data_IF_219403730505
#
_entry.id   IF_219403730505
#
_cell.length_a   1.000
_cell.length_b   1.000
_cell.length_c   1.000
_cell.angle_alpha   90.00
_cell.angle_beta   90.00
_cell.angle_gamma   90.00
#
_symmetry.space_group_name_H-M   'P 1'
#
loop_
_entity.id
_entity.type
_entity.pdbx_description
1 polymer ?
#
# COMPACT_ATOMS: atom_id res chain seq x y z
N UNK A 1 16.73 -1.79 20.09
CA UNK A 1 15.53 -2.89 20.85
C UNK A 1 15.23 -3.49 20.14
N UNK A 2 15.17 -4.82 20.47
CA UNK A 2 14.74 -6.02 19.69
C UNK A 2 13.37 -6.04 20.31
N UNK A 3 12.42 -6.29 19.16
CA UNK A 3 11.11 -6.79 19.07
C UNK A 3 10.62 -8.23 19.23
N UNK A 4 9.94 -8.65 19.76
CA UNK A 4 9.46 -10.34 19.55
C UNK A 4 8.59 -10.20 17.35
N UNK A 5 9.21 -11.40 17.38
CA UNK A 5 9.01 -11.21 16.04
C UNK A 5 7.49 -11.60 15.55
N UNK A 6 6.86 -12.16 16.47
CA UNK A 6 5.38 -12.37 16.28
C UNK A 6 4.52 -11.42 16.53
N UNK A 7 5.40 -10.42 17.46
CA UNK A 7 4.56 -9.18 17.56
C UNK A 7 4.49 -8.30 16.43
N UNK A 8 5.67 -8.22 15.76
CA UNK A 8 5.74 -7.58 14.33
C UNK A 8 5.03 -8.34 13.22
N UNK A 9 4.72 -9.24 13.39
CA UNK A 9 4.23 -10.39 12.13
C UNK A 9 2.43 -9.61 12.60
N UNK A 10 2.01 -9.94 13.79
CA UNK A 10 0.60 -9.76 13.79
C UNK A 10 0.38 -8.09 13.62
N UNK A 11 1.17 -6.99 13.60
CA UNK A 11 1.09 -5.87 13.75
C UNK A 11 1.09 -5.84 11.63
N UNK A 12 1.76 -6.52 11.23
CA UNK A 12 1.82 -6.66 9.55
C UNK A 12 0.52 -7.20 8.71
N UNK A 13 -0.06 -8.06 9.96
CA UNK A 13 -1.06 -8.81 9.41
C UNK A 13 -2.08 -7.55 9.26
N UNK A 14 -2.36 -7.27 10.27
CA UNK A 14 -3.24 -5.77 10.75
C UNK A 14 -3.30 -5.16 9.67
N UNK A 15 -1.94 -4.60 9.09
CA UNK A 15 -1.77 -3.77 8.28
C UNK A 15 -2.04 -4.28 6.99
N UNK A 16 -1.73 -4.91 6.50
CA UNK A 16 -2.31 -5.67 5.11
C UNK A 16 -3.76 -5.64 4.84
N UNK A 17 -4.68 -6.45 6.16
CA UNK A 17 -5.89 -6.18 6.28
C UNK A 17 -6.56 -4.91 5.99
N UNK A 18 -5.72 -3.91 6.21
CA UNK A 18 -6.33 -2.48 6.97
C UNK A 18 -6.09 -1.87 5.41
N UNK A 19 -5.18 -2.14 4.88
CA UNK A 19 -4.68 -2.01 3.31
C UNK A 19 -5.74 -2.64 2.40
N UNK A 20 -6.06 -3.70 2.01
CA UNK A 20 -7.08 -4.12 1.53
C UNK A 20 -8.57 -3.60 1.28
N UNK A 21 -9.07 -3.61 2.93
CA UNK A 21 -10.13 -2.99 3.22
C UNK A 21 -10.42 -0.96 2.84
N UNK A 22 -9.01 -0.33 2.81
CA UNK A 22 -9.29 0.52 2.68
C UNK A 22 -9.38 1.41 1.06
N UNK A 23 -8.56 0.33 0.12
CA UNK A 23 -8.62 -0.23 -1.26
C UNK A 23 -10.15 -0.56 -1.85
N UNK A 24 -10.99 -1.34 -0.82
CA UNK A 24 -12.34 -1.85 -1.28
C UNK A 24 -13.16 -0.68 -0.74
N UNK A 25 -13.26 -0.06 0.27
CA UNK A 25 -14.17 1.08 1.09
C UNK A 25 -13.89 2.27 0.34
N UNK A 26 -12.59 2.55 0.04
CA UNK A 26 -12.17 4.09 -0.18
C UNK A 26 -12.03 5.19 1.17
N UNK A 27 -12.19 4.74 2.97
CA UNK A 27 -11.48 4.87 3.62
C UNK A 27 -9.82 4.37 3.74
N UNK A 28 -9.53 5.31 3.88
CA UNK A 28 -8.07 4.79 4.50
C UNK A 28 -7.51 4.91 5.46
N UNK A 29 -8.84 5.73 6.83
CA UNK A 29 -8.41 6.01 7.94
C UNK A 29 -7.85 4.72 8.95
N UNK A 30 -8.60 3.75 8.58
CA UNK A 30 -8.28 2.29 9.37
C UNK A 30 -6.30 1.88 8.97
N UNK A 31 -6.41 2.00 7.82
CA UNK A 31 -5.09 1.85 7.51
C UNK A 31 -4.00 2.67 7.94
N UNK A 32 -4.57 4.18 7.96
CA UNK A 32 -3.35 5.04 8.77
C UNK A 32 -3.34 4.91 10.07
N UNK A 33 -4.49 4.27 10.61
CA UNK A 33 -4.49 4.11 12.08
C UNK A 33 -3.02 2.55 12.62
N UNK A 34 -2.64 1.87 11.29
CA UNK A 34 -1.58 1.38 11.65
C UNK A 34 -0.15 2.29 12.19
N UNK A 35 -0.21 3.16 12.05
CA UNK A 35 0.93 4.14 11.90
C UNK A 35 0.78 4.55 13.83
N UNK A 36 1.93 4.98 14.11
CA UNK A 36 2.23 6.31 15.06
C UNK A 36 1.66 7.59 14.53
N UNK A 37 1.18 8.46 15.31
CA UNK A 37 0.81 9.57 15.10
C UNK A 37 1.82 10.85 14.23
N UNK A 38 3.29 10.60 15.18
CA UNK A 38 4.12 10.91 13.94
C UNK A 38 4.78 10.11 13.44
N UNK A 39 4.39 9.25 12.32
CA UNK A 39 5.13 8.60 11.56
C UNK A 39 5.47 9.45 10.71
N UNK A 40 6.72 8.90 9.90
CA UNK A 40 7.60 9.20 8.42
C UNK A 40 6.80 8.45 7.48
N UNK A 41 6.52 8.78 6.79
CA UNK A 41 5.82 8.08 5.20
C UNK A 41 6.36 8.72 4.38
N UNK A 42 7.93 7.67 3.00
CA UNK A 42 8.77 8.20 1.84
C UNK A 42 8.02 7.80 0.95
N UNK A 43 7.33 8.48 0.43
CA UNK A 43 6.88 8.11 -1.28
C UNK A 43 7.76 8.64 -2.20
N UNK A 44 8.69 8.10 -3.08
CA UNK A 44 9.57 8.80 -3.82
C UNK A 44 9.21 9.57 -5.13
N UNK A 45 7.83 8.95 -5.32
CA UNK A 45 6.99 9.64 -6.35
C UNK A 45 5.97 11.24 -5.96
N UNK A 46 5.97 10.88 -4.84
CA UNK A 46 5.13 12.10 -4.24
C UNK A 46 5.51 12.66 -2.87
N UNK A 47 6.73 12.54 -2.43
CA UNK A 47 7.40 12.91 -1.63
C UNK A 47 7.55 12.48 -0.01
N UNK A 48 7.40 13.18 1.08
CA UNK A 48 7.64 12.81 2.13
C UNK A 48 6.54 13.30 3.16
N UNK A 49 5.52 12.48 3.61
CA UNK A 49 4.49 12.98 4.76
C UNK A 49 5.18 13.07 6.01
N UNK A 50 4.75 13.40 7.02
CA UNK A 50 4.69 13.71 8.55
C UNK A 50 3.86 13.50 9.26
N UNK A 51 3.22 12.76 9.85
CA UNK A 51 2.30 12.47 10.40
C UNK A 51 1.04 11.87 9.70
N UNK A 52 0.28 11.11 10.78
CA UNK A 52 -0.83 10.36 10.25
C UNK A 52 -2.23 11.12 9.47
N UNK A 53 -2.28 12.56 9.69
CA UNK A 53 -3.14 13.40 9.39
C UNK A 53 -2.61 13.62 7.53
N UNK A 54 -1.03 13.89 7.56
CA UNK A 54 -0.76 14.42 6.37
C UNK A 54 -0.85 13.13 5.30
N UNK A 55 -0.51 12.16 5.79
CA UNK A 55 -0.35 10.58 5.02
C UNK A 55 -1.89 10.11 4.55
N UNK A 56 -2.64 10.78 5.51
CA UNK A 56 -4.13 10.42 5.25
C UNK A 56 -5.05 11.68 4.21
N UNK A 57 -4.11 12.92 4.29
CA UNK A 57 -4.77 14.03 3.43
C UNK A 57 -3.95 13.75 2.40
N UNK A 58 -2.67 12.60 1.71
CA UNK A 58 -2.54 12.24 0.54
C UNK A 58 -3.09 11.16 0.11
N UNK A 59 -3.20 10.79 0.45
CA UNK A 59 -3.67 8.90 0.55
C UNK A 59 -5.26 8.77 -0.40
N UNK A 60 -5.75 9.72 0.51
CA UNK A 60 -7.62 9.37 0.04
C UNK A 60 -7.81 10.37 -0.97
N UNK A 61 -7.34 11.41 -1.81
CA UNK A 61 -7.46 11.84 -3.15
C UNK A 61 -7.00 11.38 -4.17
N UNK A 62 -5.68 10.68 -4.07
CA UNK A 62 -5.18 9.65 -4.84
C UNK A 62 -5.50 8.40 -5.41
N UNK A 63 -6.28 7.62 -3.89
CA UNK A 63 -6.61 6.50 -4.24
C UNK A 63 -8.53 6.68 -4.38
N UNK A 64 -8.93 7.38 -4.20
CA UNK A 64 -10.52 7.48 -4.61
C UNK A 64 -10.63 8.02 -5.49
N UNK A 65 -9.89 8.65 -6.71
CA UNK A 65 -10.28 8.96 -8.11
C UNK A 65 -10.05 8.24 -8.87
N UNK A 66 -10.80 8.12 -10.12
CA UNK A 66 -10.51 6.95 -11.26
C UNK A 66 -9.48 7.11 -11.89
N UNK A 67 -8.68 6.18 -12.25
CA UNK A 67 -8.96 4.77 -12.46
C UNK A 67 -8.35 4.45 -10.51
N UNK A 68 -7.79 4.74 -10.00
CA UNK A 68 -7.46 4.76 -8.79
C UNK A 68 -8.05 4.19 -7.66
N UNK A 69 -9.13 4.61 -8.11
CA UNK A 69 -10.17 3.92 -6.75
C UNK A 69 -10.69 2.27 -7.29
N UNK A 70 -10.24 1.52 -8.57
CA UNK A 70 -10.42 0.41 -8.65
C UNK A 70 -9.04 -0.56 -8.32
N UNK A 71 -7.82 0.17 -7.86
CA UNK A 71 -6.57 -0.56 -7.33
C UNK A 71 -6.67 -0.54 -6.04
N UNK A 72 -7.27 -2.09 -5.95
CA UNK A 72 -7.63 -2.21 -4.37
C UNK A 72 -7.07 -3.42 -3.91
N UNK A 73 -6.52 -3.74 -4.59
CA UNK A 73 -5.28 -5.16 -4.25
C UNK A 73 -4.18 -5.03 -3.66
N UNK A 74 -3.65 -5.22 -2.63
CA UNK A 74 -2.34 -5.20 -2.37
C UNK A 74 -1.49 -6.71 -2.02
N UNK A 75 -1.58 -7.55 -2.56
CA UNK A 75 -1.14 -8.59 -2.45
C UNK A 75 0.49 -8.64 -1.90
N UNK A 76 1.19 -9.20 -1.15
CA UNK A 76 2.52 -9.40 -1.05
C UNK A 76 3.18 -10.38 -1.50
N UNK A 77 4.16 -10.21 -2.41
CA UNK A 77 4.57 -11.21 -3.02
C UNK A 77 5.92 -11.92 -2.60
N UNK A 78 6.13 -11.61 -1.52
CA UNK A 78 7.23 -11.91 -0.46
C UNK A 78 7.50 -10.88 0.34
N UNK A 79 8.30 -11.40 1.82
CA UNK A 79 8.24 -10.42 2.60
C UNK A 79 9.10 -11.10 3.90
N UNK A 80 9.96 -10.32 4.26
CA UNK A 80 10.97 -10.59 5.50
C UNK A 80 10.52 -9.67 6.33
N UNK A 81 10.98 -10.66 8.07
CA UNK A 81 11.09 -9.50 9.17
C UNK A 81 12.36 -10.22 9.66
N UNK A 82 12.81 -8.45 9.94
CA UNK A 82 13.85 -8.07 10.63
C UNK A 82 13.67 -8.22 12.26
N UNK A 83 13.92 -9.08 13.07
CA UNK A 83 13.05 -8.10 14.56
C UNK A 83 14.40 -7.41 15.16
N UNK A 84 15.77 -7.71 14.83
CA UNK A 84 16.57 -6.80 15.47
C UNK A 84 16.47 -5.29 15.03
N UNK A 85 16.09 -5.48 14.27
CA UNK A 85 16.16 -3.54 13.33
C UNK A 85 14.17 -3.37 13.26
N UNK A 86 13.83 -3.74 13.64
CA UNK A 86 11.94 -3.55 13.55
C UNK A 86 11.94 -3.54 12.12
N UNK A 87 11.96 -4.41 11.18
CA UNK A 87 11.82 -4.00 10.35
C UNK A 87 11.06 -4.94 9.16
N UNK A 88 9.61 -4.73 8.60
CA UNK A 88 9.42 -5.67 7.60
C UNK A 88 9.57 -5.37 6.31
N UNK A 89 10.28 -5.95 5.62
CA UNK A 89 10.65 -5.27 3.97
C UNK A 89 10.41 -6.76 3.07
N UNK A 90 9.45 -6.02 1.69
CA UNK A 90 8.95 -6.94 0.73
C UNK A 90 8.36 -5.86 -0.27
N UNK A 91 8.24 -7.05 -1.01
CA UNK A 91 7.58 -6.53 -2.53
C UNK A 91 5.80 -6.90 -2.18
N UNK A 92 5.25 -5.49 -2.75
CA UNK A 92 3.69 -5.49 -2.75
C UNK A 92 3.36 -5.34 -4.01
N UNK A 93 2.57 -6.12 -4.57
CA UNK A 93 1.71 -5.54 -6.03
C UNK A 93 0.68 -4.54 -5.41
N UNK A 94 0.81 -3.61 -6.62
CA UNK A 94 -0.64 -2.91 -6.51
C UNK A 94 -1.29 -3.11 -7.47
N UNK A 95 -2.52 -3.98 -7.43
CA UNK A 95 -3.10 -4.53 -8.70
C UNK A 95 -4.91 -3.94 -8.86
N UNK A 96 -4.73 -3.57 -9.45
CA UNK A 96 -6.43 -2.94 -9.76
C UNK A 96 -7.41 -4.48 -9.88
N UNK A 97 -8.43 -4.15 -9.68
CA UNK A 97 -9.26 -5.00 -9.96
C UNK A 97 -9.58 -6.00 -11.17
N UNK A 98 -10.25 -7.07 -11.35
CA UNK A 98 -10.86 -7.79 -12.84
C UNK A 98 -11.18 -6.80 -13.67
N UNK A 99 -10.68 -6.31 -14.94
CA UNK A 99 -12.05 -5.21 -15.91
C UNK A 99 -12.83 -5.97 -16.52
N UNK A 100 -12.39 -7.45 -16.54
CA UNK A 100 -14.02 -8.07 -16.98
C UNK A 100 -12.93 -9.22 -18.18
N UNK A 101 -11.71 -8.88 -17.95
CA UNK A 101 -10.87 -10.14 -19.11
C UNK A 101 -10.86 -11.20 -18.42
N UNK A 102 -10.53 -11.70 -17.24
CA UNK A 102 -9.88 -12.32 -16.14
C UNK A 102 -8.49 -11.62 -16.03
N UNK A 103 -7.49 -11.28 -16.90
CA UNK A 103 -6.43 -10.87 -16.41
C UNK A 103 -5.92 -10.24 -15.08
N UNK A 104 -4.93 -10.17 -14.77
CA UNK A 104 -4.12 -9.44 -13.64
C UNK A 104 -3.23 -7.93 -14.04
N UNK A 105 -3.66 -7.11 -14.05
CA UNK A 105 -2.64 -6.05 -13.63
C UNK A 105 -2.95 -5.40 -12.60
N UNK A 106 -1.04 -5.06 -12.51
CA UNK A 106 -0.46 -4.91 -11.20
C UNK A 106 1.17 -4.39 -11.67
N UNK A 107 1.18 -3.41 -10.64
CA UNK A 107 2.63 -3.05 -10.66
C UNK A 107 3.59 -2.91 -9.26
N UNK A 108 4.75 -3.68 -9.25
CA UNK A 108 5.29 -4.06 -7.72
C UNK A 108 5.97 -2.12 -7.46
N UNK A 109 5.81 -2.45 -6.24
CA UNK A 109 6.72 -1.46 -5.09
C UNK A 109 7.33 -2.48 -3.73
N UNK A 110 8.91 -1.79 -3.63
CA UNK A 110 9.15 -2.79 -2.23
C UNK A 110 9.50 -1.66 -1.18
N UNK A 111 8.53 -2.11 -0.28
CA UNK A 111 8.10 -1.47 0.99
C UNK A 111 9.00 -1.73 2.23
N UNK A 112 9.36 -0.75 2.74
CA UNK A 112 10.08 -1.11 4.31
C UNK A 112 9.58 -0.04 5.30
N UNK A 113 8.72 -0.86 6.43
CA UNK A 113 7.86 -0.87 7.32
C UNK A 113 9.08 -0.88 8.69
N UNK A 114 9.17 0.32 9.59
CA UNK A 114 9.47 0.15 10.68
C UNK A 114 8.35 0.27 11.93
N UNK A 115 8.74 -0.92 12.52
CA UNK A 115 8.15 -1.40 13.79
C UNK A 115 8.50 -0.81 15.02
N UNK A 116 7.50 0.24 15.52
CA UNK A 116 7.75 1.35 17.28
C UNK A 116 7.44 0.59 18.31
N UNK A 117 6.36 -0.22 18.24
CA UNK A 117 5.70 -1.07 19.44
C UNK A 117 4.51 -0.71 19.52
N UNK A 118 4.00 -1.52 20.60
CA UNK A 118 2.14 -1.02 20.89
C UNK A 118 1.60 -1.82 19.50
N UNK A 119 1.35 -2.30 18.63
CA UNK A 119 1.09 -2.95 17.32
C UNK A 119 1.24 -1.49 16.07
N UNK A 120 2.13 -1.10 16.05
CA UNK A 120 2.02 0.57 15.21
C UNK A 120 3.74 0.35 14.64
N UNK A 121 3.31 1.08 13.37
CA UNK A 121 4.62 1.20 12.74
C UNK A 121 5.36 2.27 12.65
N UNK A 122 6.03 2.97 13.07
CA UNK A 122 6.62 4.37 13.05
C UNK A 122 7.00 5.23 11.72
N UNK A 123 7.17 4.04 10.57
CA UNK A 123 7.82 4.29 9.20
C UNK A 123 7.45 3.78 8.24
N UNK A 124 6.97 4.01 6.78
CA UNK A 124 7.27 3.61 5.77
C UNK A 124 7.79 4.22 4.38
N UNK A 125 8.47 3.31 3.80
CA UNK A 125 9.40 3.83 2.18
C UNK A 125 9.07 3.09 1.35
N UNK A 126 8.21 3.55 0.58
CA UNK A 126 7.91 3.28 -1.13
C UNK A 126 9.23 3.27 -1.61
N UNK A 127 9.37 2.15 -2.48
CA UNK A 127 10.70 2.70 -3.78
C UNK A 127 10.14 1.54 -4.81
N UNK A 128 10.20 2.30 -5.74
CA UNK A 128 9.88 1.75 -7.12
C UNK A 128 10.44 2.78 -8.27
N UNK A 129 9.91 2.35 -9.72
CA UNK A 129 10.12 2.76 -10.85
C UNK A 129 8.70 3.26 -11.20
N UNK A 130 8.48 4.62 -10.91
CA UNK A 130 6.95 5.18 -11.48
C UNK A 130 6.48 5.05 -13.47
N UNK A 131 7.70 4.75 -13.77
CA UNK A 131 7.79 4.42 -15.23
C UNK A 131 6.46 3.05 -15.48
N UNK A 132 7.06 2.05 -14.43
CA UNK A 132 6.46 0.97 -14.55
C UNK A 132 5.06 0.62 -14.23
N UNK A 133 4.31 1.69 -13.87
CA UNK A 133 2.77 1.61 -13.41
C UNK A 133 2.02 2.61 -14.56
N UNK A 134 2.38 3.48 -15.98
CA UNK A 134 1.97 3.96 -16.52
C UNK A 134 1.29 2.95 -17.32
N UNK A 135 2.20 2.04 -17.91
CA UNK A 135 1.88 0.80 -19.09
C UNK A 135 0.49 0.17 -17.91
N UNK A 136 0.68 -0.40 -16.67
CA UNK A 136 -0.18 -1.03 -16.17
C UNK A 136 -1.41 -0.72 -16.41
N UNK A 137 -2.07 0.86 -15.71
CA UNK A 137 -2.91 2.30 -15.84
C UNK A 137 -3.27 1.76 -17.19
N UNK A 138 -2.78 2.15 -18.37
CA UNK A 138 -2.70 2.22 -19.85
C UNK A 138 -3.55 0.86 -20.37
N UNK A 139 -3.19 -0.53 -20.11
CA UNK A 139 -3.56 -1.83 -20.15
C UNK A 139 -5.02 -1.77 -19.54
N UNK A 140 -4.93 -1.75 -18.57
CA UNK A 140 -6.12 -1.71 -17.36
C UNK A 140 -7.39 -0.97 -17.85
N UNK A 141 -6.92 0.33 -17.84
CA UNK A 141 -7.56 1.25 -19.17
C UNK A 141 -8.46 0.56 -20.26
N UNK A 142 -7.70 -0.10 -20.87
CA UNK A 142 -8.11 0.09 -22.76
C UNK A 142 -9.09 -1.39 -22.44
N UNK A 143 -8.44 -2.40 -21.13
CA UNK A 143 -9.65 -3.62 -21.18
C UNK A 143 -10.72 -3.54 -20.58
N UNK A 144 -10.63 -2.25 -19.34
CA UNK A 144 -12.24 -2.09 -18.53
C UNK A 144 -12.78 -1.37 -20.04
N UNK A 145 -12.47 -0.61 -20.27
CA UNK A 145 -13.29 0.00 -21.93
C UNK A 145 -14.03 -1.12 -22.98
N UNK A 146 -12.98 -2.26 -23.08
CA UNK A 146 -13.14 -3.03 -23.86
C UNK A 146 -14.57 -4.07 -23.65
N UNK A 147 -14.49 -4.13 -22.28
CA UNK A 147 -15.58 -5.16 -21.31
C UNK A 147 -16.90 -4.39 -20.87
N UNK A 148 -16.59 -2.94 -21.51
CA UNK A 148 -17.82 -1.85 -19.91
C UNK A 148 -17.90 -1.23 -21.33
N UNK A 149 -18.70 -1.49 -22.62
CA UNK A 149 -19.11 -0.68 -23.99
C UNK A 149 -20.02 0.26 -23.03
N UNK A 150 -20.04 1.81 -23.48
CA UNK A 150 -21.48 2.55 -23.65
C UNK A 150 -22.56 1.88 -24.25
#
# INVERSE_FOLDING_TARGET
MTFDRQEIEDAFQRYQVAAHEAGRTGDWTPWVNCFTEDCNYVEHMYGVFEGRKAVLDWITPVMTQWPFDHMQLFPWDWYTVDAEQGWVIGQVENRFVDPGDGKVYEAANWTRLLYAGDGLFSEEEDVYNPADFAPVVKAWLDAWKANHPE
#
